data_IF_491003535745
#
_entry.id   IF_491003535745
#
_cell.length_a   1.000
_cell.length_b   1.000
_cell.length_c   1.000
_cell.angle_alpha   90.00
_cell.angle_beta   90.00
_cell.angle_gamma   90.00
#
_symmetry.space_group_name_H-M   'P 1'
#
loop_
_entity.id
_entity.type
_entity.pdbx_description
1 polymer ?
#
# COMPACT_ATOMS: atom_id res chain seq x y z
N UNK A 1 -32.07 -2.75 41.69
CA UNK A 1 -31.50 -1.83 40.60
C UNK A 1 -29.66 -2.60 40.67
N UNK A 2 -29.85 -3.31 39.61
CA UNK A 2 -28.07 -4.03 39.22
C UNK A 2 -27.31 -2.19 38.84
N UNK A 3 -26.71 -2.07 39.44
CA UNK A 3 -25.64 -1.36 39.15
C UNK A 3 -24.62 -1.64 38.54
N UNK A 4 -24.43 -1.65 36.99
CA UNK A 4 -23.31 -1.91 36.39
C UNK A 4 -21.90 -1.46 36.55
N UNK A 5 -21.08 -1.94 36.86
CA UNK A 5 -19.76 -0.92 37.78
C UNK A 5 -18.87 -0.36 36.17
N UNK A 6 -19.41 0.32 35.77
CA UNK A 6 -18.31 0.83 34.69
C UNK A 6 -16.66 0.63 34.65
N UNK A 7 -15.93 0.31 34.42
CA UNK A 7 -14.38 0.38 34.36
C UNK A 7 -13.95 1.27 33.54
N UNK A 8 -13.59 2.21 33.59
CA UNK A 8 -12.82 3.38 32.64
C UNK A 8 -12.31 3.44 32.95
N UNK A 9 -11.31 2.75 31.38
CA UNK A 9 -9.78 2.94 31.63
C UNK A 9 -9.32 4.16 31.01
N UNK A 10 -8.75 4.92 31.57
CA UNK A 10 -8.13 6.34 30.80
C UNK A 10 -6.74 6.11 30.23
N UNK A 11 -7.01 5.27 28.55
CA UNK A 11 -5.79 5.51 28.13
C UNK A 11 -5.14 6.85 27.44
N UNK A 12 -4.03 6.92 27.77
CA UNK A 12 -3.44 8.22 27.14
C UNK A 12 -2.53 8.00 25.99
N UNK A 13 -3.78 7.90 25.17
CA UNK A 13 -3.24 8.09 23.64
C UNK A 13 -2.49 9.38 23.34
N UNK A 14 -1.09 9.02 22.71
CA UNK A 14 0.32 10.01 22.19
C UNK A 14 -0.81 10.51 21.23
N UNK A 15 -0.60 11.73 21.36
CA UNK A 15 -1.18 12.91 20.05
C UNK A 15 -0.66 12.50 19.09
N UNK A 16 0.98 11.96 19.00
CA UNK A 16 1.16 11.54 17.58
C UNK A 16 1.78 10.17 18.01
N UNK A 17 1.16 8.91 16.15
CA UNK A 17 1.37 7.99 15.93
C UNK A 17 2.58 7.78 15.67
N UNK A 18 3.88 7.52 16.51
CA UNK A 18 5.01 7.21 16.16
C UNK A 18 5.50 6.02 15.89
N UNK A 19 5.12 5.93 14.28
CA UNK A 19 5.62 4.53 13.74
C UNK A 19 7.17 4.57 13.11
N UNK A 20 7.67 3.48 13.56
CA UNK A 20 9.40 3.00 13.63
C UNK A 20 9.17 3.25 12.34
N UNK A 21 9.57 4.55 11.34
CA UNK A 21 9.88 4.76 10.03
C UNK A 21 10.66 4.09 9.03
N UNK A 22 12.21 3.03 9.63
CA UNK A 22 12.44 1.76 9.00
C UNK A 22 11.32 0.77 8.57
N UNK A 23 10.95 0.55 10.12
CA UNK A 23 10.15 -0.82 9.90
C UNK A 23 8.61 -0.67 8.29
N UNK A 24 8.12 0.50 8.39
CA UNK A 24 7.12 1.17 8.39
C UNK A 24 7.36 1.25 6.28
N UNK A 25 8.95 1.27 5.96
CA UNK A 25 9.53 1.66 4.88
C UNK A 25 9.95 0.16 4.06
N UNK A 26 10.19 -0.59 5.02
CA UNK A 26 10.55 -2.16 5.08
C UNK A 26 8.99 -2.85 4.42
N UNK A 27 8.14 -2.40 5.53
CA UNK A 27 6.63 -3.04 5.11
C UNK A 27 5.92 -2.98 3.77
N UNK A 28 6.38 -1.34 3.69
CA UNK A 28 5.74 -0.98 2.04
C UNK A 28 6.67 -1.34 0.88
N UNK A 29 7.94 -1.55 0.87
CA UNK A 29 8.10 -2.10 -0.20
C UNK A 29 8.45 -4.02 -0.29
N UNK A 30 7.78 -4.48 0.58
CA UNK A 30 7.93 -5.77 1.02
C UNK A 30 6.56 -5.74 0.39
N UNK A 31 5.11 -5.19 0.90
CA UNK A 31 3.34 -4.92 0.19
C UNK A 31 4.22 -4.75 -1.86
N UNK A 32 4.28 -3.75 -1.89
CA UNK A 32 4.43 -3.29 -2.97
C UNK A 32 5.29 -4.38 -4.16
N UNK A 33 6.06 -4.73 -3.13
CA UNK A 33 6.79 -5.78 -4.53
C UNK A 33 6.09 -6.79 -5.06
N UNK A 34 5.40 -7.41 -3.90
CA UNK A 34 4.59 -8.44 -4.55
C UNK A 34 3.26 -7.49 -5.20
N UNK A 35 2.55 -7.00 -4.84
CA UNK A 35 1.62 -6.28 -5.71
C UNK A 35 2.04 -5.86 -7.03
N UNK A 36 2.99 -5.15 -7.23
CA UNK A 36 3.59 -5.11 -8.67
C UNK A 36 3.92 -6.33 -9.56
N UNK A 37 4.29 -7.09 -8.88
CA UNK A 37 5.34 -8.49 -9.40
C UNK A 37 3.89 -9.26 -10.21
N UNK A 38 2.48 -9.21 -9.13
CA UNK A 38 1.17 -9.31 -9.46
C UNK A 38 0.99 -9.22 -10.47
N UNK A 39 0.89 -8.01 -10.37
CA UNK A 39 0.31 -6.82 -11.84
C UNK A 39 0.87 -6.98 -13.11
N UNK A 40 1.99 -7.04 -13.02
CA UNK A 40 2.95 -7.22 -14.03
C UNK A 40 2.64 -8.23 -14.55
N UNK A 41 2.07 -9.68 -14.21
CA UNK A 41 1.42 -10.82 -15.07
C UNK A 41 0.55 -10.86 -15.18
N UNK A 42 -0.58 -9.97 -15.10
CA UNK A 42 -1.83 -9.42 -15.45
C UNK A 42 -1.73 -9.26 -17.28
N UNK A 43 -0.41 -8.62 -17.09
CA UNK A 43 -0.31 -7.55 -18.17
C UNK A 43 1.00 -8.54 -19.18
N UNK A 44 0.95 -9.61 -18.78
CA UNK A 44 2.51 -10.24 -19.68
C UNK A 44 2.12 -11.39 -20.11
N UNK A 45 0.26 -11.29 -20.80
CA UNK A 45 0.16 -12.62 -21.81
C UNK A 45 0.71 -12.61 -22.78
N UNK A 46 0.77 -13.51 -23.97
CA UNK A 46 1.06 -13.56 -25.34
C UNK A 46 -0.45 -13.85 -25.74
N UNK A 47 -0.56 -12.77 -26.78
CA UNK A 47 -1.72 -12.94 -27.70
C UNK A 47 -2.44 -11.47 -27.94
N UNK A 48 -3.19 -11.28 -28.24
CA UNK A 48 -4.24 -10.84 -28.61
C UNK A 48 -5.20 -10.47 -27.75
N UNK A 49 -5.25 -9.04 -27.35
CA UNK A 49 -6.40 -8.47 -25.97
C UNK A 49 -7.55 -8.82 -26.37
N UNK A 50 -8.81 -9.13 -26.06
CA UNK A 50 -10.36 -9.06 -26.06
C UNK A 50 -10.57 -7.70 -25.03
N UNK A 51 -11.71 -7.13 -25.43
CA UNK A 51 -12.80 -6.17 -24.98
C UNK A 51 -13.00 -6.44 -23.49
N UNK A 52 -12.50 -5.89 -22.32
CA UNK A 52 -12.88 -6.04 -20.97
C UNK A 52 -11.83 -6.68 -19.74
N UNK A 53 -10.49 -7.36 -21.36
CA UNK A 53 -9.49 -8.63 -20.95
C UNK A 53 -8.42 -7.12 -19.93
N UNK A 54 -7.71 -7.66 -19.18
CA UNK A 54 -5.87 -7.28 -19.30
C UNK A 54 -5.27 -7.16 -20.29
N UNK A 55 -4.11 -6.11 -20.86
CA UNK A 55 -3.93 -6.04 -21.99
C UNK A 55 -2.94 -7.19 -22.46
N UNK A 56 -2.84 -7.73 -23.59
CA UNK A 56 -1.68 -8.68 -24.07
C UNK A 56 -0.43 -8.03 -24.34
N UNK A 57 0.62 -8.76 -23.90
CA UNK A 57 1.96 -8.32 -23.90
C UNK A 57 2.27 -8.06 -25.28
N UNK A 58 2.84 -6.69 -25.60
CA UNK A 58 3.78 -5.71 -26.60
C UNK A 58 4.64 -5.48 -26.76
N UNK A 59 5.35 -4.68 -26.01
CA UNK A 59 6.61 -4.12 -26.33
C UNK A 59 7.14 -4.17 -25.17
N UNK A 60 6.31 -5.04 -23.66
CA UNK A 60 6.70 -4.70 -22.19
C UNK A 60 6.93 -3.10 -21.79
N UNK A 61 6.56 -2.05 -22.60
CA UNK A 61 6.77 -0.84 -21.84
C UNK A 61 4.89 -0.74 -20.67
N UNK A 62 4.54 -1.05 -20.94
CA UNK A 62 3.35 -1.16 -19.99
C UNK A 62 3.50 -2.12 -18.10
N UNK A 63 4.34 -3.24 -18.69
CA UNK A 63 4.75 -4.09 -17.32
C UNK A 63 6.31 -3.20 -16.55
N UNK A 64 6.62 -2.09 -17.29
CA UNK A 64 7.97 -1.35 -16.81
C UNK A 64 7.02 -0.60 -16.14
N UNK A 65 6.28 -0.02 -17.05
CA UNK A 65 5.74 1.32 -16.07
C UNK A 65 4.45 1.22 -14.60
N UNK A 66 4.72 -0.24 -14.35
CA UNK A 66 3.92 -0.50 -13.20
C UNK A 66 5.13 -0.75 -12.10
N UNK A 67 4.73 0.12 -11.01
CA UNK A 67 5.49 0.54 -10.17
C UNK A 67 4.67 0.49 -8.33
N UNK A 68 6.01 0.27 -7.97
CA UNK A 68 4.78 0.53 -6.35
C UNK A 68 5.85 2.56 -5.79
N UNK A 69 4.89 2.68 -4.98
CA UNK A 69 5.24 4.11 -4.19
C UNK A 69 5.40 3.84 -2.65
N UNK A 70 6.68 4.21 -2.27
CA UNK A 70 6.80 4.29 -0.89
C UNK A 70 6.85 5.78 -0.27
N UNK A 71 5.94 6.22 0.79
CA UNK A 71 5.53 7.22 1.40
C UNK A 71 7.28 7.89 2.16
N UNK A 72 7.59 9.01 1.32
CA UNK A 72 8.66 9.51 1.95
C UNK A 72 7.78 10.90 3.40
N UNK A 73 8.41 10.89 4.03
CA UNK A 73 7.43 12.06 4.94
C UNK A 73 7.37 13.42 3.68
N UNK A 74 5.76 13.32 4.21
CA UNK A 74 5.44 14.67 3.26
C UNK A 74 6.95 16.09 4.07
N UNK A 75 6.94 16.99 3.34
CA UNK A 75 7.53 18.42 3.94
C UNK A 75 6.53 18.96 4.91
N UNK A 76 6.93 19.12 5.85
CA UNK A 76 6.23 20.17 7.05
C UNK A 76 5.98 20.97 5.86
N UNK A 77 4.80 21.34 5.63
CA UNK A 77 4.45 22.96 5.17
C UNK A 77 4.88 23.45 6.04
N UNK A 78 5.42 24.15 6.42
CA UNK A 78 5.00 25.54 7.39
C UNK A 78 4.14 26.39 7.07
N UNK A 79 2.83 26.85 7.57
CA UNK A 79 1.96 27.18 6.96
C UNK A 79 2.42 28.55 7.81
#
# INVERSE_FOLDING_TARGET
>A
MEQTAFLHVDFKQPEEMEFNRARLRKAFVQIGRVYMRDARRLVMRRGRSAPGENPGYQTGRLARSIGYYVPVKAPVVLA
#
